data_IF_716223739413
#
_entry.id   IF_716223739413
#
_cell.length_a   1.000
_cell.length_b   1.000
_cell.length_c   1.000
_cell.angle_alpha   90.00
_cell.angle_beta   90.00
_cell.angle_gamma   90.00
#
_symmetry.space_group_name_H-M   'P 1'
#
loop_
_entity.id
_entity.type
_entity.pdbx_description
1 polymer ?
#
# COMPACT_ATOMS: atom_id res chain seq x y z
N UNK A 1 -13.75 -5.99 28.69
CA UNK A 1 -14.15 -4.63 28.07
C UNK A 1 -13.01 -4.23 27.12
N UNK A 2 -13.20 -4.15 25.59
CA UNK A 2 -12.19 -3.07 25.08
C UNK A 2 -12.32 -1.62 25.44
N UNK A 3 -11.42 -0.90 26.33
CA UNK A 3 -11.51 0.21 26.68
C UNK A 3 -10.42 0.87 25.19
N UNK A 4 -11.40 1.28 24.65
CA UNK A 4 -11.10 2.57 23.91
C UNK A 4 -10.25 3.51 24.70
N UNK A 5 -8.76 3.66 24.47
CA UNK A 5 -7.27 4.53 25.00
C UNK A 5 -7.03 5.27 24.02
N UNK A 6 -6.93 6.81 24.19
CA UNK A 6 -6.34 7.75 22.92
C UNK A 6 -4.88 7.37 22.58
N UNK A 7 -3.88 6.40 23.53
CA UNK A 7 -3.22 5.88 23.06
C UNK A 7 -3.26 4.93 21.76
N UNK A 8 -4.45 4.22 21.44
CA UNK A 8 -4.66 3.60 19.84
C UNK A 8 -4.44 4.30 18.95
N UNK A 9 -4.49 5.70 18.84
CA UNK A 9 -4.62 6.69 17.54
C UNK A 9 -3.25 7.60 17.68
N UNK A 10 -2.04 7.35 17.49
CA UNK A 10 -0.87 7.90 16.97
C UNK A 10 -0.95 8.84 16.07
N UNK A 11 -0.57 10.01 15.95
CA UNK A 11 -0.01 10.78 14.72
C UNK A 11 0.79 9.92 13.77
N UNK A 12 1.23 8.89 13.73
CA UNK A 12 1.94 7.82 12.58
C UNK A 12 0.60 7.32 12.14
N UNK A 13 -0.75 6.82 13.10
CA UNK A 13 -1.78 6.32 12.39
C UNK A 13 -2.04 7.18 10.99
N UNK A 14 -2.39 8.21 11.61
CA UNK A 14 -2.96 9.67 10.15
C UNK A 14 -2.15 9.82 9.20
N UNK A 15 -0.25 9.55 9.13
CA UNK A 15 0.05 9.65 8.09
C UNK A 15 -0.17 8.28 7.09
N UNK A 16 -0.49 7.15 8.20
CA UNK A 16 -0.55 5.93 7.08
C UNK A 16 -1.94 5.79 6.63
N UNK A 17 -3.02 6.46 7.15
CA UNK A 17 -4.09 6.74 6.39
C UNK A 17 -4.14 8.05 5.60
N UNK A 18 -3.25 8.93 5.74
CA UNK A 18 -2.81 9.74 4.54
C UNK A 18 -1.91 8.79 2.95
N UNK A 19 -1.38 8.00 3.60
CA UNK A 19 -0.44 7.63 2.11
C UNK A 19 -1.29 6.25 1.82
N UNK A 20 -2.43 6.18 2.06
CA UNK A 20 -3.50 4.64 1.67
C UNK A 20 -4.07 5.97 0.70
N UNK A 21 -4.76 7.21 1.30
CA UNK A 21 -5.58 7.62 0.05
C UNK A 21 -4.35 8.51 -0.97
N UNK A 22 -3.49 8.67 -0.61
CA UNK A 22 -2.62 9.29 -1.64
C UNK A 22 -1.95 8.61 -3.14
N UNK A 23 -1.82 7.10 -2.26
CA UNK A 23 -1.43 6.16 -3.11
C UNK A 23 -2.41 5.89 -3.49
N UNK A 24 -3.89 5.55 -3.58
CA UNK A 24 -4.77 5.53 -4.05
C UNK A 24 -5.58 6.27 -4.81
N UNK A 25 -5.16 7.42 -4.89
CA UNK A 25 -5.88 8.61 -6.10
C UNK A 25 -6.38 9.76 -5.11
N UNK A 26 -6.36 10.92 -5.04
CA UNK A 26 -6.62 11.89 -4.29
C UNK A 26 -8.02 12.26 -5.35
N UNK A 27 -9.06 12.15 -4.37
CA UNK A 27 -10.16 12.32 -5.44
C UNK A 27 -11.42 11.23 -5.41
N UNK A 28 -10.49 10.16 -5.85
CA UNK A 28 -11.25 8.95 -5.76
C UNK A 28 -11.50 8.09 -4.80
N UNK A 29 -12.85 7.28 -4.14
CA UNK A 29 -13.27 6.81 -3.08
C UNK A 29 -12.97 5.29 -3.64
N UNK A 30 -13.00 4.91 -4.97
CA UNK A 30 -12.85 3.82 -5.44
C UNK A 30 -11.07 3.51 -4.98
N UNK A 31 -10.21 4.49 -5.63
CA UNK A 31 -9.03 4.54 -5.59
C UNK A 31 -8.42 4.74 -3.89
N UNK A 32 -9.09 5.35 -3.19
CA UNK A 32 -8.77 5.21 -1.99
C UNK A 32 -8.94 3.81 -1.21
N UNK A 33 -10.03 2.79 -1.79
CA UNK A 33 -10.10 1.50 -1.38
C UNK A 33 -8.59 0.59 -2.08
N UNK A 34 -8.38 0.91 -2.82
CA UNK A 34 -7.33 0.23 -3.49
C UNK A 34 -6.02 0.46 -2.88
N UNK A 35 -5.77 2.00 -2.88
CA UNK A 35 -4.61 2.29 -1.75
C UNK A 35 -4.89 1.66 -0.37
N UNK A 36 -5.75 1.50 -0.22
CA UNK A 36 -5.59 1.07 1.36
C UNK A 36 -5.36 -0.80 0.96
N UNK A 37 -5.96 -1.29 0.15
CA UNK A 37 -5.57 -2.90 -0.07
C UNK A 37 -4.04 -3.27 -0.57
N UNK A 38 -3.57 -2.01 -1.13
CA UNK A 38 -2.17 -2.00 -1.74
C UNK A 38 -0.89 -1.95 -0.45
N UNK A 39 -1.43 -0.73 0.45
CA UNK A 39 -0.54 -0.57 1.38
C UNK A 39 -0.77 -1.03 2.88
N UNK A 40 -1.68 -1.97 2.72
CA UNK A 40 -1.65 -3.52 4.08
C UNK A 40 -1.50 -4.46 3.30
N UNK A 41 -1.62 -5.11 1.93
CA UNK A 41 -1.03 -6.32 1.35
C UNK A 41 0.34 -6.11 1.34
N UNK A 42 1.02 -4.85 1.33
CA UNK A 42 2.39 -4.81 0.97
C UNK A 42 3.36 -5.27 2.34
N UNK A 43 2.49 -4.63 3.19
CA UNK A 43 3.74 -5.02 4.38
C UNK A 43 3.70 -6.30 5.08
N UNK A 44 2.25 -6.63 4.55
CA UNK A 44 2.12 -8.11 4.70
C UNK A 44 2.85 -9.49 4.19
N UNK A 45 2.58 -8.86 2.62
CA UNK A 45 3.91 -9.72 1.78
C UNK A 45 5.02 -9.75 1.88
N UNK A 46 5.86 -8.48 2.55
CA UNK A 46 7.61 -8.52 2.81
C UNK A 46 7.20 -9.63 4.10
N UNK A 47 6.60 -9.71 4.91
CA UNK A 47 6.58 -10.29 5.97
C UNK A 47 6.70 -12.20 5.57
N UNK A 48 5.58 -12.56 4.62
CA UNK A 48 5.58 -13.56 4.07
C UNK A 48 6.94 -14.29 3.56
N UNK A 49 7.48 -12.94 2.41
CA UNK A 49 8.50 -13.19 2.36
C UNK A 49 9.89 -13.25 3.30
N UNK A 50 10.14 -12.27 3.76
CA UNK A 50 10.76 -12.73 4.72
C UNK A 50 10.70 -13.63 5.78
N UNK A 51 9.06 -14.34 6.14
CA UNK A 51 9.44 -15.58 6.51
C UNK A 51 10.45 -16.62 6.19
N UNK A 52 9.89 -16.61 4.72
CA UNK A 52 10.25 -18.05 4.11
C UNK A 52 11.86 -17.77 4.06
N UNK A 53 12.33 -16.16 3.43
CA UNK A 53 13.65 -16.23 3.63
C UNK A 53 14.39 -16.80 4.61
N UNK A 54 13.91 -16.29 5.84
CA UNK A 54 14.66 -17.01 7.26
C UNK A 54 14.94 -18.60 7.29
N UNK A 55 13.77 -19.05 7.15
CA UNK A 55 13.73 -20.52 6.98
C UNK A 55 14.90 -21.01 6.32
N UNK A 56 15.12 -20.46 4.90
CA UNK A 56 16.37 -20.84 4.13
C UNK A 56 17.98 -20.36 4.58
N UNK A 57 18.06 -19.05 5.45
CA UNK A 57 19.13 -18.66 6.09
C UNK A 57 18.83 -17.81 7.20
N UNK A 58 19.20 -18.79 8.36
CA UNK A 58 19.10 -18.33 9.92
C UNK A 58 19.89 -17.21 9.89
N UNK A 59 20.96 -16.72 9.48
CA UNK A 59 22.09 -15.71 9.32
C UNK A 59 21.32 -14.63 9.05
N UNK A 60 20.34 -14.06 8.58
CA UNK A 60 20.16 -13.15 8.37
C UNK A 60 18.88 -12.64 9.01
N UNK A 61 18.71 -13.17 10.76
CA UNK A 61 17.16 -13.05 11.03
C UNK A 61 17.46 -11.45 11.91
N UNK A 62 18.14 -11.10 12.37
CA UNK A 62 17.85 -10.04 13.32
C UNK A 62 18.30 -8.18 12.82
N UNK A 63 18.67 -8.43 11.41
CA UNK A 63 18.40 -6.97 11.22
C UNK A 63 17.04 -6.16 10.01
N UNK A 64 16.39 -6.84 10.17
CA UNK A 64 15.15 -7.05 9.33
C UNK A 64 13.99 -5.89 10.56
N UNK A 65 13.87 -5.90 11.63
CA UNK A 65 13.03 -5.02 12.24
C UNK A 65 12.75 -3.48 11.72
N UNK A 66 13.78 -2.36 11.35
CA UNK A 66 13.47 -1.33 10.87
C UNK A 66 13.03 -1.79 9.31
N UNK A 67 13.34 -2.58 8.51
CA UNK A 67 13.22 -2.65 7.22
C UNK A 67 11.86 -2.15 6.46
N UNK A 68 11.11 -2.66 7.39
CA UNK A 68 9.62 -2.33 6.68
C UNK A 68 9.46 -0.98 6.76
N UNK A 69 9.61 -0.05 7.78
CA UNK A 69 9.10 1.06 8.29
C UNK A 69 9.78 1.90 6.47
N UNK A 70 11.42 1.36 6.89
CA UNK A 70 12.23 2.27 5.83
C UNK A 70 11.29 2.27 3.74
N UNK A 71 11.18 0.60 3.96
CA UNK A 71 10.48 0.22 2.79
C UNK A 71 9.34 0.78 2.44
N UNK A 72 8.01 1.10 3.53
CA UNK A 72 6.68 1.82 3.67
C UNK A 72 7.15 3.48 3.07
N UNK A 73 8.05 3.85 3.85
CA UNK A 73 8.08 5.50 3.18
C UNK A 73 8.88 5.30 2.18
N UNK A 74 9.82 4.39 1.34
CA UNK A 74 10.47 4.23 0.28
C UNK A 74 9.07 4.15 -0.71
N UNK A 75 8.34 3.22 -0.23
CA UNK A 75 7.04 2.93 -1.48
C UNK A 75 5.98 4.05 -1.28
N UNK A 76 6.08 5.14 -0.49
CA UNK A 76 4.92 6.11 -0.38
C UNK A 76 5.63 7.04 -1.74
N UNK A 77 7.02 7.63 -1.10
CA UNK A 77 7.89 8.34 -2.30
C UNK A 77 7.67 7.64 -3.54
N UNK A 78 8.09 6.69 -3.82
CA UNK A 78 8.16 5.60 -5.27
C UNK A 78 6.57 6.23 -6.24
N UNK A 79 5.94 6.27 -4.81
CA UNK A 79 4.38 6.07 -5.50
C UNK A 79 4.19 7.47 -6.07
N UNK A 80 4.67 8.39 -5.01
CA UNK A 80 4.77 9.83 -5.44
C UNK A 80 4.84 10.02 -6.92
N UNK A 81 6.63 9.74 -7.06
CA UNK A 81 7.03 10.13 -8.35
C UNK A 81 6.21 9.31 -9.62
N UNK A 82 6.33 7.87 -9.72
CA UNK A 82 5.96 7.56 -10.57
C UNK A 82 4.23 7.68 -10.89
N UNK A 83 3.36 7.66 -10.22
CA UNK A 83 2.24 7.59 -10.45
C UNK A 83 1.33 8.67 -9.66
N UNK A 84 1.63 9.84 -9.98
CA UNK A 84 0.76 11.40 -9.08
C UNK A 84 -0.51 10.70 -9.08
N UNK A 85 -1.59 10.66 -9.78
CA UNK A 85 -2.21 10.54 -10.10
C UNK A 85 -3.27 9.09 -9.18
N UNK A 86 -2.57 7.84 -8.30
CA UNK A 86 -3.06 7.40 -7.75
C UNK A 86 -3.21 6.14 -8.76
N UNK A 87 -3.58 4.75 -7.99
CA UNK A 87 -3.96 3.58 -8.60
C UNK A 87 -4.93 3.61 -8.96
N UNK A 88 -6.46 4.92 -8.93
CA UNK A 88 -7.52 5.27 -9.03
C UNK A 88 -7.25 5.40 -10.95
N UNK A 89 -6.47 5.53 -11.40
CA UNK A 89 -6.13 5.84 -13.33
C UNK A 89 -5.92 4.77 -13.77
N UNK A 90 -4.96 4.29 -13.19
CA UNK A 90 -4.80 2.41 -13.61
C UNK A 90 -6.17 2.14 -13.79
N UNK A 91 -7.01 1.74 -12.96
CA UNK A 91 -8.44 0.93 -12.69
C UNK A 91 -9.15 1.56 -13.96
N UNK A 92 -9.25 3.22 -13.95
CA UNK A 92 -10.15 3.32 -15.23
C UNK A 92 -9.77 3.35 -16.31
N UNK A 93 -8.49 3.31 -16.91
CA UNK A 93 -8.17 2.98 -18.32
C UNK A 93 -7.98 1.54 -18.31
N UNK A 94 -8.12 0.62 -17.42
CA UNK A 94 -8.20 -0.86 -17.43
C UNK A 94 -10.14 -1.05 -17.95
N UNK A 95 -10.80 -0.55 -16.85
CA UNK A 95 -12.50 -0.31 -17.29
C UNK A 95 -12.30 0.07 -18.79
N UNK A 96 -11.95 1.12 -18.81
CA UNK A 96 -12.27 1.45 -20.25
C UNK A 96 -11.81 1.11 -21.59
N UNK A 97 -10.67 0.64 -21.36
CA UNK A 97 -10.11 -0.54 -22.44
C UNK A 97 -10.61 -2.08 -22.40
N UNK A 98 -11.16 -2.33 -21.36
CA UNK A 98 -12.48 -3.59 -21.37
C UNK A 98 -13.79 -3.21 -21.63
N UNK A 99 -13.92 -2.20 -21.77
CA UNK A 99 -15.60 -1.39 -22.26
C UNK A 99 -15.37 -1.22 -23.81
N UNK A 100 -14.00 -1.21 -24.10
CA UNK A 100 -14.43 -0.63 -25.60
C UNK A 100 -14.20 -1.69 -26.52
N UNK A 101 -14.00 -2.86 -26.24
CA UNK A 101 -14.17 -4.26 -26.16
C UNK A 101 -15.15 -5.15 -25.97
N UNK A 102 -16.44 -5.17 -27.12
CA UNK A 102 -15.86 -5.74 -28.59
C UNK A 102 -16.87 -5.23 -29.54
N UNK A 103 -17.42 -3.77 -29.78
CA UNK A 103 -17.78 -3.05 -30.74
C UNK A 103 -16.76 -1.57 -31.05
N UNK A 104 -15.83 -2.12 -31.85
CA UNK A 104 -15.20 -0.61 -32.57
C UNK A 104 -16.03 -0.28 -33.62
N UNK A 105 -16.39 0.50 -33.21
CA UNK A 105 -16.79 1.54 -33.98
C UNK A 105 -16.15 2.89 -34.02
#
# INVERSE_FOLDING_TARGET
IKVVTPEHFPFSLSIQYLAMVIVGGLGSVLGSIFGAIFMTLIPELLNVFTSMAKDFFPSIGQNFIPLKDVIFGCLIVGFLIFEPHGLAEIWHRIKNFFSLWPFSY
#
